data_IF_491530841178
#
_entry.id   IF_491530841178
#
_cell.length_a   1.000
_cell.length_b   1.000
_cell.length_c   1.000
_cell.angle_alpha   90.00
_cell.angle_beta   90.00
_cell.angle_gamma   90.00
#
_symmetry.space_group_name_H-M   'P 1'
#
loop_
_entity.id
_entity.type
_entity.pdbx_description
1 polymer ?
#
# COMPACT_ATOMS: atom_id res chain seq x y z
N UNK A 1 20.45 -76.43 -28.40
CA UNK A 1 20.05 -75.33 -29.05
C UNK A 1 20.00 -74.34 -27.77
N UNK A 2 20.46 -73.16 -27.38
CA UNK A 2 20.73 -72.58 -26.33
C UNK A 2 20.21 -70.76 -27.31
N UNK A 3 19.38 -70.59 -27.60
CA UNK A 3 19.64 -68.88 -28.18
C UNK A 3 19.87 -67.77 -27.12
N UNK A 4 20.73 -67.04 -27.11
CA UNK A 4 20.47 -66.56 -25.85
C UNK A 4 19.60 -64.84 -26.40
N UNK A 5 18.63 -64.11 -25.80
CA UNK A 5 17.65 -63.10 -26.09
C UNK A 5 18.76 -61.94 -25.72
N UNK A 6 19.71 -61.02 -26.65
CA UNK A 6 20.36 -59.60 -26.15
C UNK A 6 19.49 -58.46 -26.26
N UNK A 7 18.78 -58.16 -24.80
CA UNK A 7 17.43 -56.80 -25.01
C UNK A 7 18.53 -55.96 -24.68
N UNK A 8 18.36 -55.00 -25.74
CA UNK A 8 19.09 -53.68 -24.85
C UNK A 8 18.22 -52.62 -25.01
N UNK A 9 18.05 -51.93 -23.79
CA UNK A 9 18.12 -51.33 -22.81
C UNK A 9 18.81 -49.64 -23.36
N UNK A 10 17.85 -48.73 -24.16
CA UNK A 10 17.85 -47.81 -24.43
C UNK A 10 17.58 -46.62 -23.33
N UNK A 11 18.69 -45.72 -22.66
CA UNK A 11 18.29 -45.15 -21.40
C UNK A 11 18.05 -43.57 -21.86
N UNK A 12 17.14 -43.36 -21.60
CA UNK A 12 16.94 -41.83 -21.84
C UNK A 12 17.23 -41.14 -21.13
N UNK A 13 18.40 -40.24 -21.47
CA UNK A 13 19.02 -39.26 -20.34
C UNK A 13 17.61 -38.04 -20.52
N UNK A 14 17.27 -37.74 -19.18
CA UNK A 14 16.13 -36.89 -18.57
C UNK A 14 17.27 -35.99 -18.43
N UNK A 15 17.04 -34.16 -19.42
CA UNK A 15 17.50 -32.82 -18.58
C UNK A 15 17.04 -32.51 -18.02
N UNK A 16 17.49 -32.23 -16.61
CA UNK A 16 16.87 -31.58 -15.23
C UNK A 16 17.23 -30.07 -16.37
N UNK A 17 16.48 -29.14 -17.07
CA UNK A 17 16.27 -28.13 -16.78
C UNK A 17 16.35 -27.45 -15.07
N UNK A 18 17.52 -27.05 -14.88
CA UNK A 18 17.12 -25.69 -13.60
C UNK A 18 17.36 -24.30 -13.81
N UNK A 19 16.06 -23.75 -13.27
CA UNK A 19 15.74 -22.56 -13.46
C UNK A 19 16.36 -21.96 -12.79
N UNK A 20 17.41 -21.20 -13.13
CA UNK A 20 18.05 -20.28 -12.68
C UNK A 20 17.10 -18.92 -11.56
N UNK A 21 16.99 -18.59 -10.30
CA UNK A 21 16.62 -17.71 -9.89
C UNK A 21 16.82 -16.67 -10.79
N UNK A 22 15.74 -15.87 -11.01
CA UNK A 22 15.66 -14.69 -11.66
C UNK A 22 15.83 -13.61 -10.24
N UNK A 23 17.12 -12.90 -10.61
CA UNK A 23 17.67 -11.88 -9.56
C UNK A 23 16.34 -10.51 -9.69
N UNK A 24 15.73 -10.37 -8.84
CA UNK A 24 15.25 -9.33 -8.42
C UNK A 24 15.62 -8.15 -9.12
N UNK A 25 14.76 -7.34 -10.28
CA UNK A 25 14.80 -6.31 -10.58
C UNK A 25 15.29 -5.62 -9.81
N UNK A 26 16.35 -4.39 -9.57
CA UNK A 26 16.63 -3.39 -8.89
C UNK A 26 15.52 -2.75 -8.83
N UNK A 27 15.63 -2.12 -7.80
CA UNK A 27 14.29 -0.72 -7.30
C UNK A 27 15.03 0.19 -8.00
N UNK A 28 13.64 1.15 -9.02
CA UNK A 28 14.16 2.49 -9.74
C UNK A 28 14.40 3.46 -9.22
N UNK A 29 15.24 4.69 -9.50
CA UNK A 29 15.42 5.62 -8.87
C UNK A 29 14.13 6.17 -8.42
N UNK A 30 14.64 7.46 -7.54
CA UNK A 30 13.22 8.15 -6.75
C UNK A 30 12.70 9.11 -7.59
N UNK A 31 13.25 9.44 -8.66
CA UNK A 31 12.55 10.29 -9.66
C UNK A 31 11.80 9.36 -10.59
N UNK A 32 11.65 8.48 -11.52
CA UNK A 32 11.01 7.16 -11.42
C UNK A 32 9.48 6.93 -10.36
N UNK A 33 10.34 6.48 -9.12
CA UNK A 33 9.09 6.29 -8.56
C UNK A 33 8.47 7.67 -7.96
N UNK A 34 8.98 8.45 -7.83
CA UNK A 34 7.84 9.73 -7.88
C UNK A 34 6.94 9.99 -8.82
N UNK A 35 7.17 9.96 -10.20
CA UNK A 35 6.53 9.66 -11.45
C UNK A 35 5.45 8.70 -11.11
N UNK A 36 5.98 7.61 -10.71
CA UNK A 36 4.74 6.86 -11.28
C UNK A 36 3.34 6.91 -10.00
N UNK A 37 3.77 7.36 -8.75
CA UNK A 37 3.19 7.90 -7.67
C UNK A 37 2.05 8.42 -7.73
N UNK A 38 3.11 10.14 -8.72
CA UNK A 38 1.67 10.77 -9.23
C UNK A 38 0.97 10.48 -10.21
N UNK A 39 1.57 9.48 -11.53
CA UNK A 39 0.40 8.69 -12.08
C UNK A 39 -0.99 8.41 -11.57
N UNK A 40 -1.01 7.74 -10.42
CA UNK A 40 -2.11 6.78 -9.33
C UNK A 40 -2.62 8.12 -8.55
N UNK A 41 -2.01 9.21 -8.33
CA UNK A 41 -2.55 10.10 -7.22
C UNK A 41 -3.08 11.28 -8.14
N UNK A 42 -2.90 11.20 -9.71
CA UNK A 42 -3.39 12.41 -10.28
C UNK A 42 -5.23 11.50 -10.12
N UNK A 43 -5.17 10.11 -10.94
CA UNK A 43 -6.35 9.56 -11.18
C UNK A 43 -7.18 9.15 -9.88
N UNK A 44 -6.30 8.99 -8.97
CA UNK A 44 -7.46 9.24 -7.32
C UNK A 44 -7.61 10.66 -6.98
N UNK A 45 -6.86 11.52 -7.64
CA UNK A 45 -7.41 12.86 -7.34
C UNK A 45 -8.45 13.78 -8.78
N UNK A 46 -8.68 12.96 -9.77
CA UNK A 46 -9.78 13.17 -10.69
C UNK A 46 -11.00 12.31 -10.10
N UNK A 47 -10.89 10.75 -9.59
CA UNK A 47 -11.70 10.64 -9.12
C UNK A 47 -12.35 11.12 -7.91
N UNK A 48 -11.77 12.04 -7.14
CA UNK A 48 -12.28 12.60 -5.80
C UNK A 48 -12.59 14.03 -6.19
N UNK A 49 -12.15 14.34 -7.40
CA UNK A 49 -13.06 15.89 -8.11
C UNK A 49 -14.76 15.67 -8.21
N UNK A 50 -14.65 14.49 -8.58
CA UNK A 50 -16.04 13.97 -9.28
C UNK A 50 -16.54 12.69 -8.29
N UNK A 51 -15.94 12.85 -7.39
CA UNK A 51 -16.91 12.03 -5.73
C UNK A 51 -17.32 13.15 -4.49
N UNK A 52 -16.14 14.01 -4.54
CA UNK A 52 -16.75 15.17 -3.20
C UNK A 52 -16.63 16.64 -4.35
N UNK A 53 -17.88 17.08 -4.34
CA UNK A 53 -18.91 17.39 -3.17
C UNK A 53 -19.93 16.26 -2.91
N UNK A 54 -19.48 15.64 -1.40
CA UNK A 54 -20.67 14.87 -1.40
C UNK A 54 -21.47 15.27 -0.23
N UNK A 55 -22.75 15.62 -0.72
CA UNK A 55 -23.53 16.06 0.25
C UNK A 55 -23.90 15.11 1.35
N UNK A 56 -24.39 15.00 2.68
CA UNK A 56 -25.43 14.23 3.19
C UNK A 56 -24.23 13.13 3.96
N UNK A 57 -23.01 13.01 3.13
CA UNK A 57 -22.72 11.87 4.05
C UNK A 57 -21.02 12.63 4.60
N UNK A 58 -20.17 11.83 5.93
CA UNK A 58 -19.14 12.09 6.53
C UNK A 58 -17.82 11.29 5.49
N UNK A 59 -17.62 12.30 4.19
CA UNK A 59 -16.58 10.82 3.20
C UNK A 59 -15.10 11.08 4.17
N UNK A 60 -14.46 10.04 4.08
CA UNK A 60 -13.24 10.16 4.53
C UNK A 60 -12.52 9.60 3.28
N UNK A 61 -10.71 10.20 3.32
CA UNK A 61 -9.70 9.45 2.62
C UNK A 61 -8.68 8.36 3.51
N UNK A 62 -8.38 6.67 3.30
CA UNK A 62 -7.71 6.28 4.19
C UNK A 62 -6.16 6.03 3.56
N UNK A 63 -4.90 6.58 4.26
CA UNK A 63 -3.59 6.75 3.47
C UNK A 63 -2.39 5.57 4.20
N UNK A 64 -2.08 4.95 3.71
CA UNK A 64 -0.49 4.12 4.51
C UNK A 64 0.20 5.14 4.80
N UNK A 65 1.41 5.18 5.45
CA UNK A 65 2.31 6.14 5.71
C UNK A 65 3.53 5.66 4.78
N UNK A 66 4.02 4.14 4.84
CA UNK A 66 5.47 4.32 5.07
C UNK A 66 5.51 3.57 3.23
N UNK A 67 6.28 3.87 2.32
CA UNK A 67 6.50 4.63 1.28
C UNK A 67 4.83 4.74 0.42
N UNK A 68 3.83 4.93 1.13
CA UNK A 68 2.73 5.94 0.53
C UNK A 68 2.70 6.84 1.03
N UNK A 69 2.55 8.08 2.30
CA UNK A 69 2.72 8.79 2.35
C UNK A 69 3.75 9.81 2.53
N UNK A 70 5.07 8.68 3.61
CA UNK A 70 6.09 9.01 3.63
C UNK A 70 7.04 8.06 2.50
N UNK A 71 8.02 9.08 2.31
CA UNK A 71 9.13 8.01 0.94
C UNK A 71 10.04 7.44 2.01
N UNK A 72 9.84 6.90 3.02
CA UNK A 72 10.11 5.47 4.12
C UNK A 72 11.92 4.78 3.40
N UNK A 73 11.61 4.57 2.38
CA UNK A 73 12.80 3.65 0.87
C UNK A 73 13.83 5.19 0.55
N UNK A 74 12.99 5.89 0.11
CA UNK A 74 14.05 6.71 -0.97
C UNK A 74 14.59 8.49 -0.21
N UNK A 75 13.61 8.81 0.67
CA UNK A 75 13.86 10.27 1.49
C UNK A 75 13.49 9.93 2.93
N UNK A 76 13.78 9.06 3.58
CA UNK A 76 12.93 9.37 5.21
C UNK A 76 12.63 10.38 5.65
N UNK A 77 11.44 10.73 5.60
CA UNK A 77 10.89 11.75 6.24
C UNK A 77 10.40 12.76 5.51
N UNK A 78 10.95 12.94 4.44
CA UNK A 78 9.61 13.47 3.08
C UNK A 78 8.59 13.02 2.90
N UNK A 79 7.33 13.87 2.95
CA UNK A 79 6.23 13.39 2.24
C UNK A 79 6.27 13.32 1.21
N UNK A 80 5.60 12.17 0.22
CA UNK A 80 5.50 11.67 -1.15
C UNK A 80 4.59 13.25 -1.51
N UNK A 81 5.09 13.52 -2.40
CA UNK A 81 4.09 15.07 -2.98
C UNK A 81 2.82 14.52 -3.83
N UNK A 82 2.69 13.93 -4.09
CA UNK A 82 1.47 13.60 -5.06
C UNK A 82 0.40 13.20 -3.89
N UNK A 83 0.88 12.07 -2.89
CA UNK A 83 -0.15 12.00 -1.88
C UNK A 83 -0.52 13.10 -0.67
N UNK A 84 0.63 14.00 -1.08
CA UNK A 84 0.47 14.93 0.06
C UNK A 84 -0.82 15.74 -0.64
N UNK A 85 -0.83 16.09 -1.78
CA UNK A 85 -1.20 17.05 -2.90
C UNK A 85 -3.40 16.46 -2.72
N UNK A 86 -2.90 14.90 -2.65
CA UNK A 86 -4.61 14.33 -2.68
C UNK A 86 -5.10 14.45 -1.03
N UNK A 87 -4.26 13.96 0.09
CA UNK A 87 -4.82 14.83 1.16
C UNK A 87 -5.11 15.77 1.59
N UNK A 88 -4.71 17.18 1.05
CA UNK A 88 -5.26 18.51 0.87
C UNK A 88 -6.28 18.56 0.55
N UNK A 89 -6.47 18.23 -1.06
CA UNK A 89 -7.60 18.58 -2.04
C UNK A 89 -8.41 17.57 -1.06
N UNK A 90 -8.46 16.42 -0.67
CA UNK A 90 -10.07 15.81 -0.18
C UNK A 90 -9.97 16.56 1.46
N UNK A 91 -9.27 17.06 1.85
CA UNK A 91 -9.91 17.63 3.01
C UNK A 91 -10.32 19.20 2.27
N UNK A 92 -9.71 20.17 1.70
CA UNK A 92 -10.38 21.10 1.19
C UNK A 92 -11.79 20.47 0.52
N UNK A 93 -11.97 19.48 0.41
CA UNK A 93 -13.45 19.04 -0.52
C UNK A 93 -14.18 18.59 0.90
N UNK A 94 -13.52 18.70 2.10
CA UNK A 94 -14.82 18.70 3.05
C UNK A 94 -14.89 16.96 3.61
N UNK A 95 -13.60 16.17 2.92
CA UNK A 95 -13.58 14.55 3.41
C UNK A 95 -12.67 14.66 5.00
N UNK A 96 -12.93 13.82 5.41
CA UNK A 96 -11.83 13.31 6.58
C UNK A 96 -10.25 12.87 6.44
N UNK A 97 -9.29 12.62 6.91
CA UNK A 97 -8.03 12.00 6.60
C UNK A 97 -7.72 11.12 7.40
N UNK A 98 -7.96 9.82 7.25
CA UNK A 98 -7.18 8.42 8.26
C UNK A 98 -5.71 8.45 7.53
N UNK A 99 -5.29 8.03 8.86
CA UNK A 99 -3.56 7.29 8.49
C UNK A 99 -4.33 5.92 8.89
N UNK A 100 -3.39 4.84 8.55
CA UNK A 100 -3.49 3.02 8.91
C UNK A 100 -2.42 2.74 8.24
N UNK A 101 -1.35 2.30 9.47
CA UNK A 101 -0.10 1.61 9.67
C UNK A 101 0.31 0.55 10.65
N UNK A 102 1.02 -0.10 10.00
CA UNK A 102 1.88 -1.21 10.62
C UNK A 102 2.68 -0.53 11.63
N UNK A 103 3.03 0.82 11.71
CA UNK A 103 4.06 0.87 12.06
C UNK A 103 3.44 0.50 14.10
N UNK A 104 4.82 0.44 14.93
CA UNK A 104 3.75 0.43 16.46
C UNK A 104 3.75 1.17 17.26
N UNK A 105 2.68 1.49 17.97
CA UNK A 105 1.96 2.47 18.69
C UNK A 105 3.27 3.00 19.36
N UNK A 106 4.26 2.61 19.87
CA UNK A 106 5.11 2.97 20.81
C UNK A 106 6.05 3.91 20.06
N UNK A 107 5.45 4.38 18.91
CA UNK A 107 6.75 5.23 17.90
C UNK A 107 5.20 6.19 17.11
N UNK A 108 4.50 6.15 18.05
CA UNK A 108 3.26 7.06 17.15
C UNK A 108 3.96 8.58 17.32
N UNK A 109 3.95 8.82 18.55
CA UNK A 109 4.34 10.42 18.77
C UNK A 109 5.14 11.07 17.92
N UNK A 110 6.44 10.03 17.50
CA UNK A 110 7.60 10.52 16.36
C UNK A 110 6.40 10.35 15.34
N UNK A 111 6.12 9.54 14.84
CA UNK A 111 5.33 9.31 13.12
C UNK A 111 4.40 10.37 13.41
N UNK A 112 4.06 10.84 14.36
CA UNK A 112 2.43 11.58 14.46
C UNK A 112 3.54 13.67 14.12
N UNK A 113 4.89 13.43 14.52
CA UNK A 113 5.98 14.50 14.27
C UNK A 113 6.49 14.40 12.90
N UNK A 114 6.86 13.63 12.25
CA UNK A 114 7.40 13.67 11.21
C UNK A 114 6.12 13.70 9.82
N UNK A 115 4.83 13.67 10.35
CA UNK A 115 3.59 13.83 9.36
C UNK A 115 3.22 15.55 9.29
N UNK A 116 3.17 16.05 10.80
CA UNK A 116 3.44 17.35 10.88
C UNK A 116 3.95 18.20 9.73
N UNK A 117 5.16 18.16 10.63
CA UNK A 117 6.77 18.57 9.53
C UNK A 117 6.76 18.87 8.29
N UNK A 118 6.25 17.40 7.89
CA UNK A 118 6.06 18.01 6.38
C UNK A 118 4.24 18.26 5.61
N UNK A 119 3.94 18.70 6.72
CA UNK A 119 2.21 19.25 6.69
C UNK A 119 1.55 18.68 6.17
N UNK A 120 1.03 17.52 6.41
CA UNK A 120 -0.30 16.67 7.03
C UNK A 120 -1.13 17.36 7.88
N UNK A 121 -2.38 16.96 7.63
CA UNK A 121 -3.45 16.86 8.42
C UNK A 121 -4.43 15.94 7.96
N UNK A 122 -4.57 15.42 9.54
CA UNK A 122 -5.94 14.42 9.55
C UNK A 122 -6.27 14.19 10.73
N UNK A 123 -7.69 13.35 10.67
CA UNK A 123 -8.17 13.42 11.97
C UNK A 123 -8.28 12.25 12.62
N UNK A 124 -7.62 10.81 12.36
CA UNK A 124 -6.96 10.12 13.21
C UNK A 124 -5.69 9.37 12.87
N UNK A 125 -5.16 8.44 13.75
CA UNK A 125 -3.81 7.67 13.44
C UNK A 125 -4.18 6.75 14.01
N UNK A 126 -4.07 5.07 12.95
CA UNK A 126 -4.18 4.18 13.83
C UNK A 126 -2.82 3.64 13.38
N UNK A 127 -2.03 3.30 14.65
CA UNK A 127 -0.67 2.46 14.53
C UNK A 127 -1.20 0.96 15.22
N UNK A 128 -0.57 0.33 15.15
CA UNK A 128 -0.12 -1.18 15.90
C UNK A 128 0.18 -1.36 17.36
N UNK A 129 -0.82 -1.78 18.21
CA UNK A 129 -0.94 -2.01 19.10
C UNK A 129 0.15 -2.98 19.55
N UNK A 130 1.04 -2.61 20.96
CA UNK A 130 2.11 -3.23 21.34
C UNK A 130 1.61 -4.81 21.82
N UNK A 131 0.78 -5.35 22.16
CA UNK A 131 -0.10 -6.13 22.07
C UNK A 131 -0.70 -6.75 21.02
N UNK A 132 -0.67 -6.41 19.59
CA UNK A 132 -1.43 -6.66 18.78
C UNK A 132 -0.45 -7.55 17.36
N UNK A 133 -0.68 -9.01 17.18
CA UNK A 133 -0.24 -9.73 16.55
C UNK A 133 -0.74 -10.50 15.66
N UNK A 134 -2.29 -9.40 14.84
CA UNK A 134 -2.84 -9.29 13.53
C UNK A 134 -1.97 -9.69 12.37
N UNK A 135 -2.28 -10.00 11.35
CA UNK A 135 -0.92 -9.64 10.07
C UNK A 135 -1.64 -8.38 9.70
N UNK A 136 -0.92 -7.80 9.25
CA UNK A 136 -1.07 -6.55 8.20
C UNK A 136 -2.51 -5.85 7.58
N UNK A 137 -2.86 -7.36 6.90
CA UNK A 137 -4.35 -7.00 6.19
C UNK A 137 -5.42 -6.84 7.54
N UNK A 138 -5.58 -7.45 8.52
CA UNK A 138 -6.43 -8.08 9.36
C UNK A 138 -6.02 -6.75 10.23
N UNK A 139 -4.98 -6.23 10.65
CA UNK A 139 -5.00 -4.90 11.67
C UNK A 139 -5.87 -3.90 10.90
N UNK A 140 -5.25 -3.51 9.34
CA UNK A 140 -5.75 -2.68 9.06
C UNK A 140 -7.00 -2.43 8.11
N UNK A 141 -7.73 -3.96 8.18
CA UNK A 141 -9.05 -3.97 8.00
C UNK A 141 -9.69 -3.50 9.10
N UNK A 142 -9.40 -3.84 10.30
CA UNK A 142 -10.32 -3.84 11.59
C UNK A 142 -10.61 -2.20 12.00
N UNK A 143 -8.89 -1.45 11.37
CA UNK A 143 -9.18 -0.05 11.30
C UNK A 143 -10.11 0.37 10.27
N UNK A 144 -10.02 0.15 9.16
CA UNK A 144 -11.05 0.55 8.28
C UNK A 144 -12.12 0.41 8.61
N UNK A 145 -13.01 -0.68 9.30
CA UNK A 145 -14.04 -0.76 9.95
C UNK A 145 -14.72 -0.30 11.11
N UNK A 146 -13.36 0.44 11.85
CA UNK A 146 -13.75 1.23 12.85
C UNK A 146 -14.28 2.61 12.53
N UNK A 147 -13.09 2.99 11.67
CA UNK A 147 -13.76 4.08 10.55
C UNK A 147 -15.04 4.76 9.80
N UNK A 148 -15.34 3.39 9.59
CA UNK A 148 -17.08 2.90 8.90
C UNK A 148 -18.39 3.10 10.04
N UNK A 149 -17.71 2.62 11.48
CA UNK A 149 -18.46 2.48 12.61
C UNK A 149 -18.70 4.09 13.30
N UNK A 150 -17.50 4.95 12.75
CA UNK A 150 -17.78 6.06 13.39
C UNK A 150 -18.55 7.38 12.79
N UNK A 151 -19.24 6.28 11.42
CA UNK A 151 -20.42 7.28 10.72
C UNK A 151 -19.35 7.59 9.36
N UNK A 152 -18.24 7.49 8.78
CA UNK A 152 -17.50 7.89 7.84
C UNK A 152 -17.66 6.81 6.77
N UNK A 153 -17.69 7.41 5.22
CA UNK A 153 -17.80 6.36 4.23
C UNK A 153 -16.35 7.02 3.33
N UNK A 154 -15.73 5.87 3.29
CA UNK A 154 -14.44 5.69 3.27
C UNK A 154 -14.29 5.66 1.50
N UNK A 155 -14.38 6.96 1.05
CA UNK A 155 -14.02 6.85 -0.41
C UNK A 155 -13.02 6.77 -1.23
N UNK A 156 -11.78 6.57 -0.79
CA UNK A 156 -10.83 6.44 -0.98
C UNK A 156 -9.63 5.72 -0.26
N UNK A 157 -8.82 4.56 -0.56
CA UNK A 157 -8.12 3.91 0.24
C UNK A 157 -7.00 3.56 -0.59
N UNK A 158 -5.53 4.76 -0.30
CA UNK A 158 -4.15 4.85 -0.96
C UNK A 158 -3.62 4.08 0.09
N UNK A 159 -2.22 2.73 -0.38
CA UNK A 159 -1.57 2.26 -0.27
C UNK A 159 -0.26 1.69 -1.57
N UNK A 160 0.65 1.61 -0.35
CA UNK A 160 1.87 0.73 -1.52
C UNK A 160 1.69 -1.02 -1.33
N UNK A 161 1.33 -1.46 -0.44
CA UNK A 161 0.77 -2.95 -0.43
C UNK A 161 -0.03 -3.46 -0.31
N UNK A 162 -0.68 -4.83 -1.05
CA UNK A 162 -1.59 -5.67 -0.99
C UNK A 162 -2.50 -5.60 0.13
N UNK A 163 -1.76 -5.51 1.55
CA UNK A 163 -2.39 -5.62 2.71
C UNK A 163 -2.56 -4.21 3.21
N UNK A 164 -2.36 -3.10 2.31
CA UNK A 164 -2.84 -2.08 2.78
C UNK A 164 -5.07 -1.77 1.83
N UNK A 165 -4.89 -2.56 0.90
CA UNK A 165 -6.45 -2.23 0.39
C UNK A 165 -6.99 -3.48 -0.01
N UNK A 166 -6.36 -4.45 0.61
CA UNK A 166 -7.31 -5.96 0.90
C UNK A 166 -8.11 -6.00 2.23
N UNK A 167 -8.92 -6.94 2.06
CA UNK A 167 -10.45 -6.42 3.20
C UNK A 167 -11.35 -5.96 2.96
N UNK A 168 -11.59 -4.60 1.82
CA UNK A 168 -12.42 -4.30 1.55
C UNK A 168 -13.03 -2.86 2.19
N UNK A 169 -14.16 -2.17 2.78
CA UNK A 169 -14.40 -0.94 3.37
C UNK A 169 -13.59 0.25 2.70
N UNK A 170 -13.77 0.45 1.46
CA UNK A 170 -13.46 1.74 0.46
C UNK A 170 -14.54 1.28 -0.54
N UNK A 171 -14.56 2.43 -1.22
CA UNK A 171 -15.34 2.47 -2.78
C UNK A 171 -14.57 2.55 -3.69
N UNK A 172 -13.16 2.89 -3.43
CA UNK A 172 -12.35 2.79 -4.43
C UNK A 172 -11.15 2.80 -3.31
N UNK A 173 -10.06 1.88 -4.49
CA UNK A 173 -8.85 1.13 -3.93
C UNK A 173 -7.83 2.18 -4.53
N UNK A 174 -6.33 2.88 -4.33
CA UNK A 174 -5.63 3.23 -5.10
C UNK A 174 -4.06 2.25 -5.03
N UNK A 175 -3.72 1.54 -5.90
CA UNK A 175 -2.45 1.05 -5.60
C UNK A 175 -0.90 1.77 -6.19
N UNK A 176 -0.62 2.11 -5.23
CA UNK A 176 0.62 2.57 -5.11
C UNK A 176 2.18 1.64 -5.82
N UNK A 177 2.95 1.98 -6.82
CA UNK A 177 3.82 1.01 -7.48
C UNK A 177 4.83 0.54 -5.67
N UNK A 178 4.80 -1.04 -5.96
CA UNK A 178 5.60 -1.25 -5.09
C UNK A 178 6.49 -2.10 -5.38
N UNK A 179 6.88 -2.40 -7.18
CA UNK A 179 7.67 -2.62 -7.63
C UNK A 179 8.28 -4.46 -7.35
N UNK A 180 7.08 -5.36 -7.42
CA UNK A 180 7.24 -6.75 -6.89
C UNK A 180 7.03 -6.80 -5.62
N UNK A 181 6.50 -6.11 -4.75
CA UNK A 181 6.63 -6.01 -3.21
C UNK A 181 8.00 -5.95 -2.92
N UNK A 182 8.73 -4.78 -3.73
CA UNK A 182 9.97 -4.46 -3.03
C UNK A 182 10.00 -3.32 -1.64
N UNK A 183 8.45 -2.75 -1.95
CA UNK A 183 8.57 -1.90 -1.46
C UNK A 183 7.63 -1.81 -0.19
N UNK A 184 6.83 -3.15 -0.02
CA UNK A 184 6.18 -3.69 0.64
C UNK A 184 6.51 -3.01 2.52
#
# INVERSE_FOLDING_TARGET
MRRLLVATIAATAVTVVTATPASAAALPSRATWLADVTAVTDQAADYLDDRLPASGIRAAIVLDIDNTALQSRYKPYDATPGVLALARQARADGAAVFFVTARPEIIEAATEINLRVVGYQWTDLYTRPTFNFDDNQTLKTKARTDIESRGYTIVANVGNSATDLGGGHAERTFKLPDYDGQLD
#
